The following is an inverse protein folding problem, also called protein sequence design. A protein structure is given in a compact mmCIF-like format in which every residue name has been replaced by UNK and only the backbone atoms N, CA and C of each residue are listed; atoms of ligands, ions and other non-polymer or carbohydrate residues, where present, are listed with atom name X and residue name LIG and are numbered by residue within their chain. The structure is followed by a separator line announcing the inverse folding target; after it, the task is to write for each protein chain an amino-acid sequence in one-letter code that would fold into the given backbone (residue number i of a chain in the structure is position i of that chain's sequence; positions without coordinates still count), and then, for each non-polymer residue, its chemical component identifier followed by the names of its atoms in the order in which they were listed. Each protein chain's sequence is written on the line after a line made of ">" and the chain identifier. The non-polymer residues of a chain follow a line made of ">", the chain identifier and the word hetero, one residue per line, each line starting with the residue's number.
data_IF_424231343264
#
_entry.id   IF_424231343264
#
_cell.length_a   1.000
_cell.length_b   1.000
_cell.length_c   1.000
_cell.angle_alpha   90.00
_cell.angle_beta   90.00
_cell.angle_gamma   90.00
#
_symmetry.space_group_name_H-M   'P 1'
#
loop_
_entity.id
_entity.type
_entity.pdbx_description
1 polymer ?
#
# COMPACT_ATOMS: atom_id res chain seq x y z
N UNK A 1 -22.36 -4.29 -4.69
CA UNK A 1 -22.26 -3.73 -6.07
C UNK A 1 -20.55 -3.99 -6.87
N UNK A 2 -19.47 -3.05 -5.93
CA UNK A 2 -18.00 -3.08 -6.26
C UNK A 2 -17.60 -4.54 -6.42
N UNK A 3 -18.11 -5.71 -5.42
CA UNK A 3 -17.67 -6.66 -4.92
C UNK A 3 -18.18 -7.74 -6.33
N UNK A 4 -18.78 -7.25 -7.10
CA UNK A 4 -19.13 -8.38 -8.01
C UNK A 4 -18.11 -8.47 -9.16
N UNK A 5 -17.45 -7.36 -9.24
CA UNK A 5 -16.50 -6.94 -10.52
C UNK A 5 -15.44 -6.62 -9.91
N UNK A 6 -14.63 -7.03 -8.84
CA UNK A 6 -13.36 -7.04 -8.83
C UNK A 6 -12.87 -7.99 -7.68
N UNK A 7 -11.70 -8.66 -7.85
CA UNK A 7 -11.01 -9.49 -6.90
C UNK A 7 -10.41 -9.29 -5.70
N UNK A 8 -10.19 -7.81 -5.52
CA UNK A 8 -9.64 -7.51 -4.48
C UNK A 8 -10.50 -6.08 -4.14
N UNK A 9 -11.53 -6.09 -2.69
CA UNK A 9 -11.68 -4.56 -2.20
C UNK A 9 -10.87 -4.13 -1.41
N UNK A 10 -10.45 -2.39 -2.00
CA UNK A 10 -9.54 -1.26 -1.98
C UNK A 10 -10.15 -0.57 -0.68
N UNK A 11 -9.54 -0.48 0.41
CA UNK A 11 -10.34 0.45 1.75
C UNK A 11 -8.72 1.82 1.45
N UNK A 12 -9.69 2.90 1.08
CA UNK A 12 -8.64 3.36 1.02
C UNK A 12 -8.25 4.46 2.64
N UNK A 13 -7.06 5.14 2.59
CA UNK A 13 -6.51 5.71 3.64
C UNK A 13 -7.36 6.88 4.77
N UNK A 14 -8.16 7.51 4.05
CA UNK A 14 -9.59 8.10 4.66
C UNK A 14 -10.59 7.08 5.29
N UNK A 15 -10.78 5.71 5.14
CA UNK A 15 -11.65 5.32 5.27
C UNK A 15 -11.07 4.49 6.34
N UNK A 16 -9.87 4.24 6.81
CA UNK A 16 -9.45 3.12 7.56
C UNK A 16 -9.71 3.13 9.12
N UNK A 17 -10.39 4.12 9.74
CA UNK A 17 -11.46 4.07 11.02
C UNK A 17 -12.54 3.79 10.65
N UNK A 18 -13.55 3.51 9.35
CA UNK A 18 -14.56 3.65 8.84
C UNK A 18 -15.29 2.24 9.27
N UNK A 19 -15.07 1.64 10.65
CA UNK A 19 -15.55 0.51 11.06
C UNK A 19 -17.03 -0.30 10.71
N UNK A 20 -18.04 0.54 10.24
CA UNK A 20 -18.92 0.04 9.86
C UNK A 20 -18.78 -0.07 8.16
N UNK A 21 -18.13 0.24 7.83
CA UNK A 21 -17.79 0.14 6.53
C UNK A 21 -16.44 -1.15 6.44
N UNK A 22 -15.87 -1.38 7.09
CA UNK A 22 -14.85 -2.55 7.73
C UNK A 22 -15.72 -3.93 7.98
N UNK A 23 -16.31 -3.66 8.72
CA UNK A 23 -17.33 -4.74 8.99
C UNK A 23 -18.09 -5.24 7.69
N UNK A 24 -18.68 -3.93 6.88
CA UNK A 24 -19.32 -4.88 5.64
C UNK A 24 -18.65 -5.26 4.60
N UNK A 25 -18.11 -4.59 4.49
CA UNK A 25 -16.97 -5.28 3.55
C UNK A 25 -16.05 -6.97 3.87
N UNK A 26 -15.73 -6.72 4.97
CA UNK A 26 -15.55 -8.46 6.09
C UNK A 26 -16.60 -9.23 5.31
N UNK A 27 -18.01 -8.80 6.10
CA UNK A 27 -19.06 -9.56 4.99
C UNK A 27 -19.20 -10.12 3.95
N UNK A 28 -18.28 -9.80 3.08
CA UNK A 28 -18.35 -10.45 1.17
C UNK A 28 -17.25 -11.05 1.31
N UNK A 29 -16.54 -11.43 2.36
CA UNK A 29 -15.42 -12.55 2.34
C UNK A 29 -14.47 -12.43 1.28
N UNK A 30 -14.03 -11.26 0.72
CA UNK A 30 -13.42 -11.11 -0.15
C UNK A 30 -12.13 -10.57 0.48
N UNK A 31 -10.57 -10.62 -0.42
CA UNK A 31 -9.91 -10.26 -0.37
C UNK A 31 -9.59 -8.88 -0.18
N UNK A 32 -9.07 -8.37 0.82
CA UNK A 32 -9.40 -6.85 1.33
C UNK A 32 -8.02 -6.16 1.08
N UNK A 33 -7.26 -5.12 0.59
CA UNK A 33 -6.44 -4.55 0.88
C UNK A 33 -6.71 -3.05 1.64
N UNK A 34 -6.09 -2.99 3.03
CA UNK A 34 -6.40 -1.77 3.86
C UNK A 34 -5.17 -0.84 4.06
N UNK A 35 -5.41 0.28 3.29
CA UNK A 35 -4.41 1.42 3.50
C UNK A 35 -4.44 2.15 5.01
N UNK A 36 -3.11 2.44 5.56
CA UNK A 36 -2.89 3.13 6.51
C UNK A 36 -3.48 4.57 6.62
N UNK A 37 -3.92 5.10 7.72
CA UNK A 37 -4.47 6.47 8.24
C UNK A 37 -3.62 7.36 8.34
N UNK A 38 -3.36 8.42 7.66
CA UNK A 38 -2.66 9.78 7.82
C UNK A 38 -1.57 9.34 9.33
N UNK A 39 -2.03 9.60 10.32
CA UNK A 39 -2.28 9.86 11.45
C UNK A 39 -1.79 8.27 12.74
N UNK A 40 -1.95 6.93 11.53
CA UNK A 40 -2.46 5.59 12.48
C UNK A 40 -1.02 5.11 12.88
N UNK A 41 -1.26 4.94 14.17
CA UNK A 41 -0.34 4.10 14.69
C UNK A 41 -0.33 2.90 13.79
N UNK A 42 0.59 1.52 14.21
CA UNK A 42 0.33 0.48 13.65
C UNK A 42 -0.38 -0.22 14.01
N UNK A 43 -0.47 0.01 15.74
CA UNK A 43 -1.74 -0.65 16.06
C UNK A 43 -3.34 -0.50 16.05
N UNK A 44 -3.03 0.93 15.61
CA UNK A 44 -4.66 1.11 15.26
C UNK A 44 -4.84 0.59 14.03
N UNK A 45 -4.19 0.84 12.98
CA UNK A 45 -3.76 -0.12 11.84
C UNK A 45 -4.14 -1.65 11.76
N UNK A 46 -3.96 -2.22 12.55
CA UNK A 46 -4.08 -3.75 12.70
C UNK A 46 -5.68 -3.77 13.64
N UNK A 47 -6.10 -2.94 14.70
CA UNK A 47 -7.35 -2.88 14.63
C UNK A 47 -8.11 -2.82 14.24
N UNK A 48 -8.06 -1.60 13.24
CA UNK A 48 -8.56 -1.99 11.97
C UNK A 48 -9.22 -3.34 11.14
N UNK A 49 -7.90 -3.67 10.81
CA UNK A 49 -7.26 -5.25 10.24
C UNK A 49 -8.92 -5.90 11.07
N UNK A 50 -8.50 -6.46 12.63
CA UNK A 50 -9.63 -6.95 12.75
C UNK A 50 -10.60 -6.80 12.82
N UNK A 51 -11.27 -5.80 12.19
CA UNK A 51 -13.70 -5.81 11.99
C UNK A 51 -13.39 -6.27 11.00
N UNK A 52 -12.25 -6.57 9.92
CA UNK A 52 -12.77 -7.01 8.62
C UNK A 52 -12.39 -8.92 9.13
N UNK A 53 -11.07 -9.28 9.69
CA UNK A 53 -10.69 -10.29 9.87
C UNK A 53 -11.65 -11.00 10.70
N UNK A 54 -12.73 -10.71 11.72
CA UNK A 54 -13.65 -11.37 12.63
C UNK A 54 -14.62 -11.35 11.42
N UNK A 55 -15.42 -10.62 10.66
CA UNK A 55 -16.11 -11.18 9.65
C UNK A 55 -15.87 -12.18 8.72
N UNK A 56 -14.58 -12.71 8.30
CA UNK A 56 -13.95 -13.29 7.31
C UNK A 56 -14.18 -14.60 8.28
N UNK A 57 -13.80 -14.42 9.45
CA UNK A 57 -13.61 -15.85 10.72
C UNK A 57 -15.24 -16.58 11.01
N UNK A 58 -16.02 -15.54 10.18
CA UNK A 58 -17.58 -15.69 10.96
C UNK A 58 -18.22 -16.45 9.43
N UNK A 59 -17.74 -16.65 8.62
CA UNK A 59 -17.80 -16.80 7.15
C UNK A 59 -17.19 -18.01 7.26
N UNK A 60 -16.28 -18.84 7.94
CA UNK A 60 -15.37 -19.97 7.96
C UNK A 60 -14.11 -19.53 7.33
N UNK A 61 -13.65 -18.22 6.38
CA UNK A 61 -12.41 -17.72 5.80
C UNK A 61 -11.30 -17.34 6.55
N UNK A 62 -10.36 -17.90 5.84
CA UNK A 62 -8.68 -17.13 6.94
C UNK A 62 -8.76 -15.58 6.45
N UNK A 63 -8.57 -14.85 6.82
CA UNK A 63 -8.36 -13.44 7.24
C UNK A 63 -7.84 -13.59 5.93
N UNK A 64 -7.96 -12.72 4.52
CA UNK A 64 -7.66 -12.08 3.39
C UNK A 64 -7.19 -10.93 3.46
N UNK A 65 -6.49 -10.12 4.05
CA UNK A 65 -5.96 -8.77 4.65
C UNK A 65 -4.80 -8.54 3.92
N UNK A 66 -4.27 -7.72 2.95
CA UNK A 66 -3.39 -6.91 2.33
C UNK A 66 -3.14 -5.35 3.20
N UNK A 67 -2.33 -5.27 3.79
CA UNK A 67 -1.96 -3.96 4.44
C UNK A 67 -0.69 -3.17 3.41
N UNK A 68 -1.46 -1.61 3.40
CA UNK A 68 -0.63 -1.51 2.63
C UNK A 68 -0.22 0.06 3.22
N UNK A 69 1.19 0.19 3.67
CA UNK A 69 1.44 1.40 3.78
C UNK A 69 1.77 2.74 2.70
N UNK A 70 1.22 4.18 2.95
CA UNK A 70 1.15 4.58 1.68
C UNK A 70 1.60 6.47 1.84
N UNK A 71 2.23 6.50 3.19
CA UNK A 71 2.79 7.54 3.57
C UNK A 71 1.55 8.17 4.74
N UNK A 72 2.50 8.44 6.11
CA UNK A 72 2.20 9.22 6.94
C UNK A 72 1.80 11.11 7.36
N UNK A 73 1.10 11.49 7.81
CA UNK A 73 1.94 12.88 7.59
C UNK A 73 2.52 13.49 8.72
N UNK A 74 3.60 14.38 8.01
CA UNK A 74 4.59 14.66 8.53
C UNK A 74 5.14 16.19 8.22
N UNK A 75 5.49 17.12 9.90
CA UNK A 75 5.83 18.33 9.97
C UNK A 75 6.71 18.74 8.88
N UNK A 76 7.57 17.64 8.29
CA UNK A 76 8.82 17.74 7.46
C UNK A 76 8.49 17.58 5.99
N UNK A 77 8.21 18.72 5.24
CA UNK A 77 7.97 18.62 3.94
C UNK A 77 8.90 19.02 3.08
N UNK A 78 9.46 18.08 1.55
CA UNK A 78 10.66 18.20 1.04
C UNK A 78 10.08 19.16 0.01
N UNK A 79 8.57 19.74 -0.14
CA UNK A 79 8.33 19.97 -1.12
C UNK A 79 7.39 20.52 -0.87
N UNK A 80 6.60 21.68 -1.36
CA UNK A 80 5.41 22.62 -1.36
C UNK A 80 3.75 21.72 -1.46
N UNK A 81 4.15 20.60 -2.55
CA UNK A 81 3.09 19.86 -2.73
C UNK A 81 3.37 18.19 -1.57
N UNK A 82 4.38 18.14 -1.09
CA UNK A 82 5.13 16.69 -0.41
C UNK A 82 4.37 16.88 1.02
N UNK A 83 3.30 16.33 1.58
CA UNK A 83 2.76 16.30 2.79
C UNK A 83 3.01 14.86 3.36
N UNK A 84 3.58 13.65 3.29
CA UNK A 84 3.55 12.42 3.51
C UNK A 84 5.28 11.74 3.90
N UNK A 85 5.48 11.51 4.66
CA UNK A 85 6.63 10.34 4.48
C UNK A 85 6.04 9.16 5.03
N UNK A 86 6.89 8.18 3.55
CA UNK A 86 6.60 6.80 3.66
C UNK A 86 7.24 6.31 4.85
N UNK A 87 6.18 5.80 5.87
CA UNK A 87 7.20 5.00 6.95
C UNK A 87 7.59 3.66 6.42
N UNK A 88 8.61 3.64 6.20
CA UNK A 88 9.31 2.04 5.80
C UNK A 88 9.85 0.88 7.29
N UNK A 89 9.94 2.00 8.42
CA UNK A 89 10.10 1.04 9.63
C UNK A 89 8.99 0.24 9.94
N UNK A 90 7.56 1.08 9.60
CA UNK A 90 6.53 0.07 9.81
C UNK A 90 6.01 -1.36 8.80
N UNK A 91 6.82 -1.38 7.92
CA UNK A 91 7.28 -2.58 7.24
C UNK A 91 7.94 -3.95 8.52
N UNK A 92 9.03 -3.89 8.78
CA UNK A 92 9.39 -4.94 9.67
C UNK A 92 8.95 -5.07 10.80
N UNK A 93 8.19 -3.76 11.47
CA UNK A 93 7.68 -4.07 13.01
C UNK A 93 6.14 -4.51 12.35
N UNK A 94 5.44 -4.59 11.63
CA UNK A 94 4.29 -5.46 11.40
C UNK A 94 4.16 -6.55 10.87
N UNK A 95 5.36 -6.95 10.92
CA UNK A 95 5.87 -8.01 10.46
C UNK A 95 6.56 -9.30 11.63
N UNK A 96 6.96 -8.28 12.57
CA UNK A 96 7.14 -8.85 13.93
C UNK A 96 6.29 -9.30 14.73
N UNK A 97 4.74 -8.33 14.37
CA UNK A 97 3.22 -8.98 15.37
C UNK A 97 2.31 -9.02 14.31
N UNK A 98 2.17 -9.55 13.32
CA UNK A 98 1.50 -10.33 12.29
C UNK A 98 1.88 -11.02 11.54
N UNK A 99 1.13 -11.52 10.87
CA UNK A 99 1.34 -12.73 9.91
C UNK A 99 0.37 -12.24 8.25
N UNK A 100 -0.38 -11.12 8.27
CA UNK A 100 -0.31 -9.78 7.03
C UNK A 100 0.21 -9.86 6.71
N UNK A 101 0.65 -9.82 4.96
CA UNK A 101 1.61 -9.68 3.96
C UNK A 101 1.04 -7.31 4.50
N UNK A 102 2.14 -7.25 4.26
CA UNK A 102 2.52 -6.21 4.48
C UNK A 102 3.08 -5.26 2.66
N UNK A 103 2.59 -4.28 2.34
CA UNK A 103 2.90 -3.75 0.95
C UNK A 103 3.24 -2.07 1.21
N UNK A 104 3.49 -1.28 0.09
CA UNK A 104 3.72 0.28 0.04
C UNK A 104 3.50 0.59 -1.25
N UNK A 105 2.99 1.92 -0.94
CA UNK A 105 2.36 2.60 -2.09
C UNK A 105 3.37 3.99 -2.11
N UNK A 106 4.95 3.87 -2.67
CA UNK A 106 5.80 4.91 -2.67
C UNK A 106 4.87 6.24 -4.00
N UNK A 107 4.51 5.65 -4.83
CA UNK A 107 3.61 7.43 -5.61
C UNK A 107 3.01 7.91 -4.77
N UNK A 108 1.85 7.41 -4.30
CA UNK A 108 0.79 8.76 -2.65
C UNK A 108 1.92 8.84 -1.43
N UNK A 109 3.08 8.49 -1.61
CA UNK A 109 3.76 8.68 -0.08
C UNK A 109 4.36 9.91 -0.51
N UNK A 110 5.04 9.87 -1.78
CA UNK A 110 6.27 11.30 -2.08
C UNK A 110 5.30 12.16 -2.76
N UNK A 111 4.84 11.81 -3.69
CA UNK A 111 3.35 12.95 -4.31
C UNK A 111 4.46 13.29 -5.21
N UNK A 112 5.33 12.79 -5.67
CA UNK A 112 6.54 13.44 -6.72
C UNK A 112 7.16 11.92 -7.79
N UNK A 113 7.10 11.97 -8.70
CA UNK A 113 7.54 10.76 -9.61
C UNK A 113 8.82 10.84 -9.70
N UNK A 114 9.53 11.72 -9.95
CA UNK A 114 11.25 11.34 -9.56
C UNK A 114 11.80 10.71 -8.13
N UNK A 115 10.63 10.45 -6.81
CA UNK A 115 11.57 9.86 -6.18
C UNK A 115 10.51 8.69 -5.78
N UNK A 116 10.08 8.59 -6.61
CA UNK A 116 9.30 7.02 -6.31
C UNK A 116 10.09 6.01 -6.47
N UNK A 117 11.30 5.95 -7.33
CA UNK A 117 11.59 4.99 -7.86
C UNK A 117 12.86 4.93 -6.85
N UNK A 118 13.37 5.45 -5.72
CA UNK A 118 13.91 5.57 -5.06
C UNK A 118 13.36 5.15 -3.77
N UNK A 119 11.94 5.20 -3.65
CA UNK A 119 11.21 4.77 -2.14
C UNK A 119 10.93 3.17 -2.27
N UNK A 120 10.39 3.00 -3.90
CA UNK A 120 10.68 1.65 -4.25
C UNK A 120 11.68 0.70 -3.85
N UNK A 121 12.33 1.10 -4.55
CA UNK A 121 14.24 1.07 -4.12
C UNK A 121 14.09 0.01 -2.34
N UNK A 122 13.84 1.61 -2.03
CA UNK A 122 14.15 1.26 -0.47
C UNK A 122 12.49 0.45 0.28
N UNK A 123 11.97 0.50 -0.27
CA UNK A 123 10.74 -0.25 0.35
C UNK A 123 11.14 -1.88 0.06
N UNK A 124 11.26 -2.24 -1.42
CA UNK A 124 11.82 -3.57 -1.34
C UNK A 124 12.85 -4.04 -0.30
N UNK A 125 13.93 -3.21 0.14
CA UNK A 125 15.17 -3.08 0.69
C UNK A 125 14.72 -3.37 2.56
N UNK A 126 13.26 -2.55 2.87
CA UNK A 126 13.01 -2.59 3.86
C UNK A 126 12.08 -4.04 4.07
N UNK A 127 11.78 -4.79 2.93
CA UNK A 127 11.41 -5.97 3.14
C UNK A 127 9.77 -6.34 2.92
N UNK A 128 9.07 -5.09 2.18
CA UNK A 128 8.20 -5.01 1.81
C UNK A 128 7.50 -6.07 0.69
N UNK A 129 6.08 -6.96 1.07
CA UNK A 129 5.86 -7.81 0.55
C UNK A 129 5.12 -7.75 -0.95
N UNK A 130 5.10 -6.39 -1.60
CA UNK A 130 4.17 -5.56 -2.56
C UNK A 130 4.66 -4.48 -2.66
N UNK A 131 4.46 -3.91 -3.82
CA UNK A 131 4.14 -2.54 -4.21
C UNK A 131 3.31 -1.99 -4.86
N UNK A 132 2.47 -0.82 -4.46
CA UNK A 132 1.56 -0.24 -5.82
C UNK A 132 1.98 0.80 -6.62
N UNK A 133 2.38 0.89 -7.50
CA UNK A 133 2.80 2.22 -8.28
C UNK A 133 1.36 3.02 -8.85
N UNK A 134 1.73 4.14 -8.90
CA UNK A 134 0.54 4.36 -10.69
C UNK A 134 1.48 5.03 -11.84
N UNK A 135 0.61 4.33 -12.81
CA UNK A 135 0.84 4.20 -13.81
C UNK A 135 0.46 4.95 -14.94
N UNK A 136 0.92 5.89 -15.87
CA UNK A 136 -0.21 6.45 -16.92
C UNK A 136 0.54 6.51 -18.10
N UNK A 137 0.05 6.23 -19.16
CA UNK A 137 0.76 6.33 -20.57
C UNK A 137 1.29 7.92 -21.05
N UNK A 138 0.64 8.69 -20.57
CA UNK A 138 0.99 10.33 -21.05
C UNK A 138 0.41 10.80 -19.22
N UNK A 139 1.38 11.09 -18.22
CA UNK A 139 1.89 11.13 -16.82
C UNK A 139 1.17 12.45 -16.63
N UNK A 140 1.35 13.86 -17.84
CA UNK A 140 0.65 14.91 -17.15
C UNK A 140 -0.52 15.31 -17.74
N UNK A 141 -1.12 14.85 -18.57
CA UNK A 141 -2.89 14.08 -18.68
C UNK A 141 -3.70 13.01 -17.76
N UNK A 142 -2.78 12.68 -17.15
CA UNK A 142 -3.27 11.86 -15.94
C UNK A 142 -4.54 12.48 -15.16
N UNK A 143 -5.87 12.40 -15.08
CA UNK A 143 -6.87 12.75 -14.41
C UNK A 143 -7.44 12.99 -13.16
N UNK A 144 -5.84 12.17 -12.32
CA UNK A 144 -5.63 12.16 -10.70
C UNK A 144 -4.01 12.32 -11.04
N UNK A 145 -3.51 12.82 -9.85
CA UNK A 145 -3.09 12.85 -8.88
C UNK A 145 -1.64 12.47 -10.12
N UNK A 146 -1.08 13.58 -11.27
CA UNK A 146 -0.09 13.67 -12.72
C UNK A 146 1.25 13.51 -12.04
N UNK A 147 0.95 14.20 -11.28
CA UNK A 147 2.66 14.83 -10.59
C UNK A 147 3.33 13.27 -9.55
N UNK A 148 2.90 12.26 -9.49
CA UNK A 148 3.33 11.29 -8.92
C UNK A 148 2.89 9.75 -9.80
N UNK A 149 2.58 10.03 -11.01
CA UNK A 149 2.65 8.84 -12.03
C UNK A 149 3.47 8.89 -12.98
N UNK A 150 4.10 7.20 -12.87
CA UNK A 150 5.20 6.89 -14.02
C UNK A 150 4.75 6.79 -15.31
N UNK A 151 5.62 7.07 -16.35
CA UNK A 151 4.89 6.18 -17.74
C UNK A 151 5.53 4.78 -17.71
N UNK A 152 4.98 3.92 -18.74
CA UNK A 152 5.37 3.09 -19.14
C UNK A 152 6.44 2.44 -19.09
N UNK A 153 7.79 3.35 -19.61
CA UNK A 153 9.01 3.37 -19.67
C UNK A 153 9.54 3.55 -18.55
N UNK A 154 9.40 4.41 -17.51
CA UNK A 154 9.60 4.43 -16.36
C UNK A 154 9.20 4.00 -15.45
N UNK A 155 7.83 2.75 -15.50
CA UNK A 155 8.12 1.93 -14.74
C UNK A 155 8.85 0.53 -15.25
N UNK A 156 8.60 0.29 -16.60
CA UNK A 156 10.04 -0.87 -17.07
C UNK A 156 11.54 -0.54 -16.61
N UNK A 157 11.50 0.55 -16.14
CA UNK A 157 12.88 0.78 -15.82
C UNK A 157 12.88 0.09 -14.11
N UNK A 158 12.12 0.93 -13.29
CA UNK A 158 11.59 0.71 -12.25
C UNK A 158 11.45 -0.83 -11.85
N UNK A 159 11.24 -2.04 -13.02
CA UNK A 159 10.94 -3.28 -12.57
C UNK A 159 11.89 -3.76 -12.99
N UNK A 160 13.33 -3.65 -14.23
CA UNK A 160 14.52 -3.79 -13.90
C UNK A 160 15.15 -3.53 -12.77
N UNK A 161 14.97 -2.71 -12.14
CA UNK A 161 16.12 -2.09 -11.22
C UNK A 161 15.59 -2.84 -10.10
N UNK A 162 14.29 -3.24 -9.77
CA UNK A 162 13.96 -3.73 -8.18
C UNK A 162 14.77 -5.39 -8.24
N UNK A 163 14.39 -6.33 -9.10
CA UNK A 163 14.97 -7.81 -9.32
C UNK A 163 16.00 -7.56 -8.50
N UNK A 164 16.90 -7.14 -8.96
CA UNK A 164 18.59 -7.45 -8.24
C UNK A 164 18.24 -6.70 -6.33
N UNK A 165 17.49 -6.08 -6.44
CA UNK A 165 17.52 -5.76 -4.98
C UNK A 165 16.55 -6.52 -3.98
N UNK A 166 15.46 -7.06 -4.50
CA UNK A 166 15.04 -8.25 -3.96
C UNK A 166 15.58 -9.67 -4.03
N UNK A 167 16.26 -9.84 -4.95
CA UNK A 167 17.91 -11.09 -5.34
C UNK A 167 18.20 -10.91 -3.90
N UNK A 168 19.10 -9.23 -3.55
CA UNK A 168 20.12 -9.41 -2.70
C UNK A 168 19.15 -9.63 -1.00
N UNK A 169 18.15 -9.55 -0.60
CA UNK A 169 16.94 -9.93 0.48
C UNK A 169 16.56 -10.94 0.30
N UNK A 170 16.97 -11.92 -0.65
CA UNK A 170 16.70 -13.49 -0.77
C UNK A 170 14.75 -13.48 -1.20
N UNK A 171 14.89 -12.77 -2.06
CA UNK A 171 12.99 -12.25 -2.41
C UNK A 171 13.35 -12.70 -4.35
N UNK A 172 12.34 -13.26 -4.73
CA UNK A 172 11.84 -13.40 -6.27
C UNK A 172 10.70 -12.34 -6.50
N UNK A 173 11.00 -12.44 -7.42
CA UNK A 173 9.86 -10.69 -8.32
C UNK A 173 9.43 -12.15 -9.12
N UNK A 174 8.20 -13.07 -9.46
CA UNK A 174 8.00 -13.85 -10.28
C UNK A 174 6.72 -13.28 -10.64
N UNK A 175 6.44 -12.73 -12.13
CA UNK A 175 5.67 -12.42 -12.83
C UNK A 175 5.38 -12.83 -14.10
#
# INVERSE_FOLDING_TARGET
>A
MVAQYTDMLQIGTRNMQNYPLLTEVGKTGMPVMLKRGYGASLRDWLMAAEYIAVEHDALGHKPQILLCERGVITNHTHRATSRFLLDLQVVPAAQEVTHLPVMTDPSHATFWQPWVKSMMLASIGAGADGLMLEVHPNPPEAAVDPLQCSSFEQFEDMMAAMRPVAAAIGRSIDG
#
